data_IF_896995853211
#
_entry.id   IF_896995853211
#
_cell.length_a   1.000
_cell.length_b   1.000
_cell.length_c   1.000
_cell.angle_alpha   90.00
_cell.angle_beta   90.00
_cell.angle_gamma   90.00
#
_symmetry.space_group_name_H-M   'P 1'
#
loop_
_entity.id
_entity.type
_entity.pdbx_description
1 polymer ?
#
# COMPACT_ATOMS: atom_id res chain seq x y z
N UNK A 1 9.10 1.71 -7.17
CA UNK A 1 8.08 0.08 -6.93
C UNK A 1 9.20 -0.40 -6.33
N UNK A 2 10.74 -0.65 -6.40
CA UNK A 2 11.81 -1.31 -5.68
C UNK A 2 11.80 -1.04 -4.65
N UNK A 3 11.89 0.20 -3.70
CA UNK A 3 11.60 0.51 -2.18
C UNK A 3 10.71 -0.05 -1.97
N UNK A 4 9.32 -0.07 -2.17
CA UNK A 4 7.64 -0.59 -1.64
C UNK A 4 8.20 -1.94 -1.75
N UNK A 5 8.42 -2.70 -2.54
CA UNK A 5 9.18 -4.35 -2.22
C UNK A 5 10.07 -4.56 -1.23
N UNK A 6 11.14 -4.10 -1.33
CA UNK A 6 11.57 -4.05 0.12
C UNK A 6 11.19 -3.90 1.13
N UNK A 7 10.01 -3.18 1.31
CA UNK A 7 9.50 -3.29 2.49
C UNK A 7 8.23 -3.71 2.81
N UNK A 8 7.72 -4.51 1.48
CA UNK A 8 6.68 -5.55 1.58
C UNK A 8 7.66 -6.79 1.96
N UNK A 9 8.45 -7.24 1.11
CA UNK A 9 9.82 -8.37 2.02
C UNK A 9 9.73 -7.69 3.88
N UNK A 10 10.08 -6.99 4.28
CA UNK A 10 10.18 -6.74 5.66
C UNK A 10 8.74 -7.74 6.46
N UNK A 11 7.22 -6.93 5.43
CA UNK A 11 6.57 -7.32 6.25
C UNK A 11 6.35 -8.97 6.49
N UNK A 12 6.92 -9.53 5.46
CA UNK A 12 7.05 -10.73 4.90
C UNK A 12 7.63 -11.92 5.82
N UNK A 13 8.79 -11.07 6.13
CA UNK A 13 9.57 -11.50 7.48
C UNK A 13 9.26 -11.56 8.58
N UNK A 14 8.22 -10.95 9.09
CA UNK A 14 7.66 -10.67 10.18
C UNK A 14 6.11 -11.40 10.36
N UNK A 15 5.94 -12.42 8.69
CA UNK A 15 4.93 -13.06 8.84
C UNK A 15 3.40 -12.27 8.53
N UNK A 16 3.24 -10.67 8.13
CA UNK A 16 2.65 -9.86 8.07
C UNK A 16 2.09 -10.25 6.35
N UNK A 17 1.14 -10.11 5.70
CA UNK A 17 0.76 -10.02 4.68
C UNK A 17 1.99 -8.93 3.50
N UNK A 18 2.76 -9.15 2.67
CA UNK A 18 4.20 -8.88 2.46
C UNK A 18 3.64 -6.84 1.42
N UNK A 19 2.77 -6.13 1.98
CA UNK A 19 2.72 -4.91 1.58
C UNK A 19 3.33 -3.83 1.67
N UNK A 20 3.92 -3.42 0.98
CA UNK A 20 5.17 -2.30 1.11
C UNK A 20 4.74 -0.97 0.58
N UNK A 21 4.55 0.19 1.16
CA UNK A 21 4.60 1.67 0.59
C UNK A 21 5.32 2.88 0.95
N UNK A 22 6.03 3.70 -0.40
CA UNK A 22 6.57 4.28 -0.02
C UNK A 22 6.02 5.97 -0.65
N UNK A 23 6.70 6.88 0.31
CA UNK A 23 5.74 8.56 -0.41
C UNK A 23 6.87 9.07 -0.94
N UNK A 24 7.13 10.11 -2.14
CA UNK A 24 7.87 10.11 -2.15
C UNK A 24 7.88 11.78 -2.47
N UNK A 25 8.73 12.94 -2.48
CA UNK A 25 8.27 13.94 -2.65
C UNK A 25 9.57 14.85 -3.35
N UNK A 26 9.46 15.45 -4.39
CA UNK A 26 10.70 16.18 -4.99
C UNK A 26 11.63 15.42 -5.03
N UNK A 27 11.47 14.01 -5.57
CA UNK A 27 12.20 13.13 -6.12
C UNK A 27 12.70 12.16 -4.66
N UNK A 28 12.49 12.67 -3.73
CA UNK A 28 13.50 12.02 -2.54
C UNK A 28 11.95 10.96 -1.70
N UNK A 29 12.48 9.58 -0.94
CA UNK A 29 11.80 9.33 -0.58
C UNK A 29 11.77 9.62 0.79
N UNK A 30 10.16 10.11 1.68
CA UNK A 30 10.01 10.50 2.36
C UNK A 30 9.42 9.46 3.83
N UNK A 31 8.81 9.12 3.24
CA UNK A 31 8.15 8.20 4.15
C UNK A 31 8.48 6.12 4.01
N UNK A 32 8.77 5.33 4.57
CA UNK A 32 8.46 3.91 3.86
C UNK A 32 7.72 3.53 5.00
N UNK A 33 7.21 2.77 4.56
CA UNK A 33 6.27 1.24 5.21
C UNK A 33 5.19 0.02 5.13
N UNK A 34 5.29 -0.72 5.81
CA UNK A 34 4.77 -2.10 5.39
C UNK A 34 3.53 -2.44 6.59
N UNK A 35 2.77 -3.33 5.82
CA UNK A 35 1.90 -4.20 6.72
C UNK A 35 2.27 -4.26 7.96
N UNK A 36 1.59 -3.84 9.20
CA UNK A 36 1.81 -4.22 10.74
C UNK A 36 0.86 -4.68 11.63
N UNK A 37 -0.51 -5.01 10.38
CA UNK A 37 -1.54 -5.05 11.21
C UNK A 37 -1.45 -6.67 12.47
N UNK A 38 -0.94 -7.38 12.25
CA UNK A 38 -1.19 -8.56 13.04
C UNK A 38 -0.01 -8.16 14.40
N UNK A 39 0.96 -7.68 14.15
CA UNK A 39 2.01 -7.49 14.99
C UNK A 39 1.54 -6.35 15.90
N UNK A 40 0.79 -4.98 15.65
CA UNK A 40 0.28 -3.85 16.25
C UNK A 40 -1.12 -4.46 16.55
N UNK A 41 -1.74 -5.21 16.06
CA UNK A 41 -3.23 -5.94 16.19
C UNK A 41 -3.91 -4.54 16.42
N UNK A 42 -3.65 -3.91 15.19
CA UNK A 42 -4.74 -2.75 14.86
C UNK A 42 -5.16 -2.99 13.38
N UNK A 43 -6.11 -3.01 13.08
CA UNK A 43 -7.43 -3.25 11.83
C UNK A 43 -6.75 -2.36 10.75
N UNK A 44 -6.04 -1.13 11.35
CA UNK A 44 -6.12 -0.26 9.94
C UNK A 44 -4.84 0.36 10.03
N UNK A 45 -3.61 -0.55 10.20
CA UNK A 45 -2.42 -0.46 10.62
C UNK A 45 -1.66 -1.17 9.22
N UNK A 46 -2.16 -0.41 7.97
CA UNK A 46 -1.82 -0.99 6.55
C UNK A 46 -0.97 0.03 6.04
N UNK A 47 0.39 -0.46 5.21
CA UNK A 47 1.26 -0.03 4.54
C UNK A 47 1.17 1.27 4.37
N UNK A 48 0.38 2.05 3.67
CA UNK A 48 -0.26 3.07 2.97
C UNK A 48 -0.72 4.06 4.16
N UNK A 49 -1.43 3.48 5.35
CA UNK A 49 -1.77 4.34 6.43
C UNK A 49 -0.40 4.69 7.11
N UNK A 50 0.69 3.72 7.20
CA UNK A 50 1.31 3.72 7.94
C UNK A 50 2.90 4.76 7.39
N UNK A 51 2.62 4.52 5.79
CA UNK A 51 3.25 5.84 5.17
C UNK A 51 2.86 6.85 5.52
N UNK A 52 1.57 7.57 5.12
CA UNK A 52 0.64 8.72 5.27
C UNK A 52 1.30 8.97 6.63
N UNK A 53 1.02 8.71 7.63
CA UNK A 53 1.38 9.12 9.36
C UNK A 53 2.13 9.43 9.30
N UNK A 54 3.38 8.87 8.50
CA UNK A 54 5.39 8.88 8.19
C UNK A 54 5.63 10.28 8.08
N UNK A 55 4.85 10.30 6.78
CA UNK A 55 4.98 11.46 5.83
C UNK A 55 4.30 13.04 6.35
N UNK A 56 2.98 12.65 7.11
CA UNK A 56 2.63 14.07 7.93
C UNK A 56 3.61 14.20 8.66
N UNK A 57 4.07 13.60 9.56
CA UNK A 57 5.34 13.99 11.10
C UNK A 57 6.50 14.56 10.21
N UNK A 58 6.95 13.78 9.23
CA UNK A 58 7.86 14.53 8.22
C UNK A 58 8.25 15.58 8.08
N UNK A 59 6.71 16.47 7.09
CA UNK A 59 6.44 17.38 6.49
C UNK A 59 6.40 18.52 7.39
N UNK A 60 5.43 17.70 8.82
CA UNK A 60 4.34 19.07 9.67
C UNK A 60 3.87 19.18 8.86
N UNK A 61 2.52 18.69 8.35
CA UNK A 61 1.36 19.05 7.73
C UNK A 61 0.75 17.61 7.11
N UNK A 62 -0.87 18.21 7.41
CA UNK A 62 -2.00 16.93 6.71
C UNK A 62 -1.69 16.71 5.63
N UNK A 63 -1.73 17.87 4.99
CA UNK A 63 -1.86 17.64 3.11
C UNK A 63 -0.06 17.09 2.77
N UNK A 64 -0.32 16.52 1.80
CA UNK A 64 0.92 15.87 1.02
C UNK A 64 1.28 16.10 -0.19
N UNK A 65 1.05 17.20 -0.31
CA UNK A 65 0.83 17.95 -1.67
C UNK A 65 2.03 17.59 -2.14
N UNK A 66 2.05 17.50 -3.92
CA UNK A 66 3.17 17.48 -4.90
C UNK A 66 3.76 15.79 -4.43
N UNK A 67 3.38 14.87 -3.18
CA UNK A 67 3.45 13.71 -3.04
C UNK A 67 2.95 12.50 -3.76
N UNK A 68 3.78 11.67 -4.08
CA UNK A 68 3.42 10.77 -5.10
C UNK A 68 4.01 9.20 -4.10
N UNK A 69 2.64 7.85 -4.52
CA UNK A 69 2.31 7.05 -3.36
C UNK A 69 2.77 5.93 -4.30
N UNK A 70 3.91 5.20 -4.12
CA UNK A 70 4.35 3.64 -4.78
C UNK A 70 3.81 2.46 -3.85
N UNK A 71 2.51 1.63 -4.33
CA UNK A 71 2.16 0.85 -2.94
C UNK A 71 2.19 -0.52 -3.96
N UNK A 72 2.79 -1.59 -3.25
CA UNK A 72 2.61 -2.82 -4.22
C UNK A 72 1.76 -3.35 -4.61
N UNK A 73 0.18 -3.21 -3.96
CA UNK A 73 -0.82 -3.91 -3.92
C UNK A 73 -2.05 -2.90 -3.42
N UNK A 74 -2.94 -3.02 -4.83
CA UNK A 74 -4.15 -2.29 -5.02
C UNK A 74 -4.41 -1.59 -3.19
N UNK A 75 -4.34 -0.44 -3.03
CA UNK A 75 -5.16 -0.20 -1.69
C UNK A 75 -6.84 -0.13 -1.50
N UNK A 76 -6.92 -0.58 -0.26
CA UNK A 76 -8.78 -1.07 -0.11
C UNK A 76 -9.01 0.25 0.22
N UNK A 77 -10.77 0.53 0.59
CA UNK A 77 -11.43 1.91 0.65
C UNK A 77 -10.53 2.58 1.51
N UNK A 78 -10.55 1.62 2.57
CA UNK A 78 -10.07 2.66 4.07
C UNK A 78 -8.60 3.69 3.54
N UNK A 79 -7.78 3.03 3.26
CA UNK A 79 -6.70 3.59 2.11
C UNK A 79 -6.49 4.48 1.14
N UNK A 80 -7.51 3.84 0.21
CA UNK A 80 -7.67 5.00 -0.50
C UNK A 80 -8.66 6.35 -0.40
N UNK A 81 -9.50 5.90 0.60
CA UNK A 81 -9.98 7.62 1.50
C UNK A 81 -8.94 8.37 2.08
N UNK A 82 -8.08 7.53 2.79
CA UNK A 82 -6.22 8.09 3.46
C UNK A 82 -6.22 8.72 2.15
N UNK A 83 -5.75 8.14 1.09
CA UNK A 83 -4.93 8.76 0.32
C UNK A 83 -5.34 9.95 -0.24
N UNK A 84 -6.53 9.82 -0.81
CA UNK A 84 -7.50 10.91 -0.98
C UNK A 84 -7.64 12.07 -0.47
N UNK A 85 -7.35 12.04 1.04
CA UNK A 85 -7.97 13.10 2.22
C UNK A 85 -6.33 13.58 2.15
N UNK A 86 -5.28 12.93 2.40
CA UNK A 86 -3.79 13.22 2.08
C UNK A 86 -3.35 14.62 0.83
N UNK A 87 -4.07 14.17 0.07
CA UNK A 87 -4.03 14.84 -1.61
C UNK A 87 -2.87 14.62 -2.34
N UNK A 88 -2.12 13.18 -1.68
CA UNK A 88 -1.87 12.66 -2.67
C UNK A 88 -1.78 12.98 -4.11
N UNK A 89 -0.81 13.43 -4.62
CA UNK A 89 -0.55 13.84 -6.53
C UNK A 89 -1.24 12.11 -7.48
N UNK A 90 -0.22 11.38 -6.92
CA UNK A 90 -0.05 10.33 -7.90
C UNK A 90 0.04 8.78 -6.99
N UNK A 91 -0.92 8.06 -7.56
CA UNK A 91 -0.54 6.78 -6.93
C UNK A 91 -0.03 5.74 -7.65
N UNK A 92 0.71 5.02 -7.76
CA UNK A 92 1.49 3.98 -8.52
C UNK A 92 1.30 2.72 -8.01
N UNK A 93 0.47 1.75 -8.34
CA UNK A 93 0.13 0.40 -7.85
C UNK A 93 0.73 -0.61 -8.79
N UNK A 94 1.66 -1.64 -7.59
CA UNK A 94 2.34 -2.72 -8.48
C UNK A 94 1.20 -3.83 -9.09
N UNK A 95 0.51 -4.38 -8.27
CA UNK A 95 -0.65 -5.44 -8.98
C UNK A 95 -2.13 -4.98 -8.10
N UNK A 96 -3.25 -5.43 -8.66
CA UNK A 96 -4.60 -5.49 -8.80
C UNK A 96 -4.74 -6.30 -7.10
N UNK A 97 -5.93 -5.71 -6.47
CA UNK A 97 -6.67 -6.79 -6.01
C UNK A 97 -7.74 -7.17 -5.58
N UNK A 98 -8.16 -7.63 -6.34
CA UNK A 98 -9.99 -8.55 -7.07
C UNK A 98 -10.58 -8.78 -5.60
N UNK A 99 -10.41 -9.20 -4.29
CA UNK A 99 -11.38 -9.06 -3.06
C UNK A 99 -11.84 -7.41 -2.56
N UNK A 100 -10.64 -6.38 -2.43
CA UNK A 100 -10.67 -5.40 -1.63
C UNK A 100 -10.32 -4.30 -2.02
N UNK A 101 -9.92 -4.42 -3.37
CA UNK A 101 -8.92 -2.99 -3.65
C UNK A 101 -10.31 -2.23 -4.35
N UNK A 102 -10.02 -0.93 -4.25
CA UNK A 102 -10.81 0.18 -4.35
C UNK A 102 -10.05 1.42 -5.17
N UNK A 103 -9.83 0.77 -6.16
CA UNK A 103 -8.99 1.80 -6.81
C UNK A 103 -9.75 1.57 -8.45
N UNK A 104 -9.63 -0.08 -8.66
CA UNK A 104 -10.68 -0.72 -9.83
C UNK A 104 -10.74 -2.05 -9.97
N UNK A 105 -10.88 -2.79 -8.82
CA UNK A 105 -11.20 -3.66 -8.45
C UNK A 105 -12.51 -4.38 -8.07
N UNK A 106 -12.83 -3.72 -6.89
CA UNK A 106 -14.22 -3.93 -6.22
C UNK A 106 -14.91 -2.86 -6.55
N UNK A 107 -14.24 -1.61 -6.29
CA UNK A 107 -14.88 -0.09 -6.91
C UNK A 107 -14.08 0.30 -7.60
N UNK A 108 -14.14 0.80 -9.06
CA UNK A 108 -13.42 1.81 -9.81
C UNK A 108 -13.76 3.04 -9.05
N UNK A 109 -12.62 3.78 -8.49
CA UNK A 109 -12.48 5.07 -7.84
C UNK A 109 -13.19 6.49 -8.57
N UNK A 110 -13.06 6.07 -10.32
CA UNK A 110 -12.87 7.48 -11.69
C UNK A 110 -14.50 6.90 -11.73
N UNK A 111 -15.26 6.36 -11.42
CA UNK A 111 -16.73 6.58 -11.16
C UNK A 111 -17.38 7.26 -10.07
N UNK A 112 -16.58 7.61 -9.06
CA UNK A 112 -17.23 8.96 -8.02
C UNK A 112 -16.28 10.33 -8.41
N UNK A 113 -16.96 11.33 -8.06
CA UNK A 113 -16.48 12.74 -7.95
C UNK A 113 -16.05 13.31 -6.58
N UNK A 114 -14.61 13.08 -5.72
CA UNK A 114 -14.16 13.73 -4.96
C UNK A 114 -13.43 15.36 -5.07
N UNK A 115 -13.48 16.01 -4.14
CA UNK A 115 -12.84 17.28 -3.79
C UNK A 115 -11.23 17.24 -4.29
N UNK A 116 -11.09 15.83 -4.32
CA UNK A 116 -9.55 15.86 -5.01
C UNK A 116 -9.39 14.97 -5.84
N UNK A 117 -8.58 14.52 -6.71
CA UNK A 117 -8.04 13.76 -7.88
C UNK A 117 -7.03 13.35 -7.80
N UNK A 118 -6.80 12.08 -7.64
CA UNK A 118 -5.47 11.19 -7.58
C UNK A 118 -5.22 10.42 -9.06
N UNK A 119 -3.93 11.08 -9.88
CA UNK A 119 -3.55 10.58 -11.20
C UNK A 119 -2.77 9.20 -10.80
N UNK A 120 -3.78 7.98 -11.45
CA UNK A 120 -3.28 6.36 -10.75
C UNK A 120 -2.65 5.71 -11.71
N UNK A 121 -1.36 5.12 -11.95
CA UNK A 121 -0.68 4.46 -12.48
C UNK A 121 -0.66 2.37 -12.40
N UNK A 122 -1.42 1.92 -12.43
CA UNK A 122 -1.21 0.57 -12.03
C UNK A 122 0.01 -0.39 -12.90
N UNK A 123 0.48 -1.82 -12.58
CA UNK A 123 1.21 -2.58 -13.06
C UNK A 123 2.53 -2.62 -13.09
N UNK A 124 3.09 -1.60 -12.16
CA UNK A 124 4.13 -1.01 -12.09
C UNK A 124 4.87 -2.51 -11.27
N UNK A 125 5.98 -3.18 -11.84
CA UNK A 125 6.57 -4.61 -11.19
C UNK A 125 5.39 -5.18 -10.95
N UNK A 126 4.56 -5.41 -11.82
CA UNK A 126 3.25 -6.16 -11.32
C UNK A 126 3.65 -7.43 -11.22
N UNK A 127 4.58 -8.21 -11.87
CA UNK A 127 4.99 -9.81 -11.53
C UNK A 127 5.54 -9.87 -10.30
N UNK A 128 6.77 -9.10 -9.86
CA UNK A 128 7.09 -9.36 -8.46
C UNK A 128 6.42 -9.01 -7.42
N UNK A 129 5.17 -8.13 -7.71
CA UNK A 129 4.34 -7.36 -6.32
C UNK A 129 3.36 -8.55 -6.41
N UNK A 130 3.04 -9.17 -7.62
CA UNK A 130 1.80 -10.42 -7.42
C UNK A 130 3.11 -11.96 -6.45
N UNK A 131 4.40 -12.28 -6.92
CA UNK A 131 4.92 -13.01 -6.70
C UNK A 131 4.88 -13.03 -5.52
N UNK A 132 5.68 -11.99 -4.54
CA UNK A 132 5.54 -11.94 -2.96
C UNK A 132 4.09 -12.18 -2.75
N UNK A 133 2.97 -12.13 -3.01
CA UNK A 133 1.83 -11.95 -2.30
C UNK A 133 1.71 -13.67 -2.45
N UNK A 134 1.19 -14.57 -3.38
CA UNK A 134 1.31 -15.89 -3.73
C UNK A 134 2.60 -16.64 -3.20
N UNK A 135 3.81 -16.59 -3.21
CA UNK A 135 4.60 -17.19 -1.88
C UNK A 135 4.54 -16.62 -0.86
N UNK A 136 3.73 -15.55 0.00
CA UNK A 136 3.64 -15.53 1.06
C UNK A 136 2.08 -16.36 1.23
N UNK A 137 1.05 -16.34 1.17
CA UNK A 137 0.04 -17.10 0.93
C UNK A 137 0.16 -18.75 0.91
N UNK A 138 1.05 -19.19 -0.40
CA UNK A 138 1.69 -20.65 0.05
C UNK A 138 2.46 -20.75 0.78
N UNK A 139 3.35 -20.12 1.74
CA UNK A 139 3.70 -20.65 2.88
C UNK A 139 2.89 -20.84 4.31
N UNK A 140 1.69 -19.70 4.06
CA UNK A 140 0.81 -19.78 5.24
C UNK A 140 -0.13 -20.91 4.57
N UNK A 141 -0.43 -21.43 3.60
CA UNK A 141 -1.30 -22.53 3.91
C UNK A 141 -0.22 -24.34 3.83
N UNK A 142 0.86 -24.18 4.00
CA UNK A 142 2.32 -25.26 4.42
C UNK A 142 1.85 -24.86 6.10
N UNK A 143 2.12 -23.74 6.51
CA UNK A 143 2.19 -23.51 8.19
C UNK A 143 0.86 -24.26 9.22
N UNK A 144 0.10 -24.21 7.93
CA UNK A 144 -1.64 -24.36 8.96
C UNK A 144 -1.47 -26.13 8.25
N UNK A 145 -1.35 -26.78 7.26
CA UNK A 145 -1.55 -28.06 7.47
C UNK A 145 -0.20 -28.92 8.09
N UNK A 146 0.85 -28.27 8.73
CA UNK A 146 1.80 -28.93 9.91
C UNK A 146 1.04 -28.61 11.00
N UNK A 147 -0.08 -27.45 11.41
CA UNK A 147 -0.49 -27.47 12.68
C UNK A 147 -1.72 -29.10 13.07
N UNK A 148 -2.22 -29.09 12.01
CA UNK A 148 -3.02 -30.16 12.20
C UNK A 148 -2.15 -31.90 12.09
#
# INVERSE_FOLDING_TARGET
MKEALKEAKKAYEKEEIPVGAVIVKDGKIIARAHNLKEIKKSSISHAEILAIQKANKKVEAWRLENCEMYVTLEPCMMCMGAIINARIKKLYIGTLDYKTGAVKSVIDIKNYKFNHEVEIKTGILQEECEYILKDFFKMLRKKKRRKK
#
